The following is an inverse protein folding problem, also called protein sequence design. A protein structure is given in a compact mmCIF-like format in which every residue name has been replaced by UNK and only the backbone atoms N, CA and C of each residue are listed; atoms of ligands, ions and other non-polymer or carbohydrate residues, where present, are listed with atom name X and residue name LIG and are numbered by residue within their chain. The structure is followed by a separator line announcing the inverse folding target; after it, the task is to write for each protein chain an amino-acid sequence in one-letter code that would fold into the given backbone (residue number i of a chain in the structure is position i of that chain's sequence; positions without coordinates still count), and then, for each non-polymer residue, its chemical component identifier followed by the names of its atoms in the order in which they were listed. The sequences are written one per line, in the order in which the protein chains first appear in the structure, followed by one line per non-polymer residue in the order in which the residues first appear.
data_IF_791723452821
#
_entry.id   IF_791723452821
#
_cell.length_a   1.000
_cell.length_b   1.000
_cell.length_c   1.000
_cell.angle_alpha   90.00
_cell.angle_beta   90.00
_cell.angle_gamma   90.00
#
_symmetry.space_group_name_H-M   'P 1'
#
loop_
_entity.id
_entity.type
_entity.pdbx_description
1 polymer ?
#
# COMPACT_ATOMS: atom_id res chain seq x y z
N UNK A 1 -33.69 -16.86 -0.40
CA UNK A 1 -33.87 -18.20 0.64
C UNK A 1 -32.27 -19.15 -0.19
N UNK A 2 -31.33 -18.86 0.56
CA UNK A 2 -30.17 -19.81 0.69
C UNK A 2 -30.59 -20.95 0.90
N UNK A 3 -30.25 -22.06 0.02
CA UNK A 3 -30.76 -23.11 0.55
C UNK A 3 -30.03 -24.22 0.97
N UNK A 4 -30.26 -25.08 1.38
CA UNK A 4 -29.53 -26.07 2.72
C UNK A 4 -27.94 -26.82 2.39
N UNK A 5 -27.49 -26.08 1.16
CA UNK A 5 -26.11 -26.66 0.65
C UNK A 5 -24.89 -25.58 1.52
N UNK A 6 -25.58 -24.61 1.56
CA UNK A 6 -24.18 -23.24 2.47
C UNK A 6 -23.59 -23.78 4.18
N UNK A 7 -24.22 -24.55 4.81
CA UNK A 7 -23.76 -25.05 6.34
C UNK A 7 -22.05 -25.73 6.24
N UNK A 8 -21.24 -25.88 4.90
CA UNK A 8 -19.94 -25.90 4.63
C UNK A 8 -18.93 -25.60 3.86
N UNK A 9 -19.37 -24.01 3.80
CA UNK A 9 -18.62 -23.44 2.84
C UNK A 9 -17.82 -22.70 3.67
N UNK A 10 -16.18 -22.90 4.31
CA UNK A 10 -15.42 -22.38 4.72
C UNK A 10 -15.26 -20.95 3.76
N UNK A 11 -15.35 -20.14 5.25
CA UNK A 11 -15.42 -18.70 5.17
C UNK A 11 -14.53 -17.76 5.02
N UNK A 12 -13.71 -17.02 4.63
CA UNK A 12 -12.09 -16.43 4.44
C UNK A 12 -12.40 -15.11 4.90
N UNK A 13 -12.00 -14.38 5.63
CA UNK A 13 -11.79 -13.11 5.94
C UNK A 13 -10.18 -12.40 5.62
N UNK A 14 -10.30 -11.48 4.70
CA UNK A 14 -9.15 -10.77 4.28
C UNK A 14 -9.09 -9.54 5.16
N UNK A 15 -8.18 -9.15 5.44
CA UNK A 15 -8.01 -7.88 6.26
C UNK A 15 -6.79 -7.10 5.77
N UNK A 16 -6.65 -6.30 5.22
CA UNK A 16 -5.53 -4.72 4.66
C UNK A 16 -5.91 -3.81 5.76
N UNK A 17 -4.59 -3.77 6.46
CA UNK A 17 -4.68 -2.35 7.54
C UNK A 17 -3.24 -1.68 7.60
N UNK A 18 -3.62 -0.78 7.23
CA UNK A 18 -2.63 0.61 7.22
C UNK A 18 -2.64 1.72 8.09
N UNK A 19 -1.55 2.97 7.75
CA UNK A 19 -2.30 3.86 8.62
C UNK A 19 -3.11 4.79 8.53
N UNK A 20 -3.99 4.80 7.87
CA UNK A 20 -5.11 5.56 7.62
C UNK A 20 -6.62 5.01 7.55
N UNK A 21 -6.83 3.55 7.32
CA UNK A 21 -7.58 2.77 6.99
C UNK A 21 -7.41 1.24 7.40
N UNK A 22 -8.31 0.22 8.25
CA UNK A 22 -8.32 -1.03 7.80
C UNK A 22 -9.52 -1.31 6.59
N UNK A 23 -8.85 -2.27 5.88
CA UNK A 23 -10.07 -3.01 4.32
C UNK A 23 -10.41 -4.38 5.33
N UNK A 24 -11.54 -4.93 4.89
CA UNK A 24 -11.88 -6.67 5.45
C UNK A 24 -12.50 -6.59 4.07
N UNK A 25 -12.89 -7.64 3.41
CA UNK A 25 -13.21 -8.44 3.01
C UNK A 25 -13.85 -10.08 3.34
N UNK A 26 -15.25 -10.00 3.19
CA UNK A 26 -15.39 -11.98 3.19
C UNK A 26 -15.46 -12.44 1.79
N UNK A 27 -14.76 -13.87 1.60
CA UNK A 27 -14.66 -14.65 0.69
C UNK A 27 -15.00 -16.05 0.78
N UNK A 28 -15.93 -16.58 0.01
CA UNK A 28 -16.04 -18.21 -0.11
C UNK A 28 -15.05 -18.76 -0.65
N UNK A 29 -14.90 -19.98 -0.40
CA UNK A 29 -14.24 -20.88 -1.36
C UNK A 29 -13.86 -21.12 -2.67
N UNK A 30 -14.67 -20.05 -3.16
CA UNK A 30 -14.38 -20.22 -4.98
C UNK A 30 -13.73 -18.58 -5.04
N UNK A 31 -13.59 -18.56 -4.52
CA UNK A 31 -12.98 -16.97 -4.27
C UNK A 31 -13.68 -15.44 -5.11
N UNK A 32 -14.98 -15.71 -4.91
CA UNK A 32 -16.28 -14.72 -4.77
C UNK A 32 -16.11 -14.18 -2.96
N UNK A 33 -15.54 -12.57 -3.33
CA UNK A 33 -16.47 -11.47 -2.67
C UNK A 33 -17.63 -11.31 -1.82
N UNK A 34 -17.90 -11.83 -1.33
CA UNK A 34 -19.13 -11.84 -0.84
C UNK A 34 -19.46 -10.27 -0.09
N UNK A 35 -18.83 -9.63 0.71
CA UNK A 35 -18.44 -8.15 1.15
C UNK A 35 -17.70 -7.81 1.86
N UNK A 36 -18.02 -6.33 1.85
CA UNK A 36 -16.21 -5.59 2.45
C UNK A 36 -17.28 -4.51 3.52
N UNK A 37 -15.75 -3.95 3.97
CA UNK A 37 -16.13 -3.19 5.79
C UNK A 37 -14.62 -2.32 5.49
N UNK A 38 -14.85 -1.17 5.20
CA UNK A 38 -13.87 -0.29 5.95
C UNK A 38 -13.67 0.59 7.51
N UNK A 39 -12.67 0.39 8.22
CA UNK A 39 -12.90 1.00 9.11
C UNK A 39 -11.38 2.18 9.54
N UNK A 40 -11.28 2.65 11.01
CA UNK A 40 -10.08 3.38 11.12
C UNK A 40 -9.17 3.06 11.02
N UNK A 41 -7.33 3.43 11.03
CA UNK A 41 -6.56 3.02 11.25
C UNK A 41 -6.15 1.53 11.66
N UNK A 42 -5.29 1.05 10.77
CA UNK A 42 -5.14 -0.41 11.14
C UNK A 42 -3.81 -0.84 11.39
N UNK A 43 -2.69 0.44 11.78
CA UNK A 43 -1.18 0.29 12.44
C UNK A 43 -1.02 0.21 13.55
N UNK A 44 -0.54 -1.14 14.28
CA UNK A 44 -0.18 -1.27 15.48
C UNK A 44 0.63 -0.49 15.94
N UNK A 45 1.99 0.18 15.53
CA UNK A 45 2.50 1.40 15.34
C UNK A 45 2.14 2.38 16.04
N UNK A 46 1.21 2.90 15.63
CA UNK A 46 0.32 4.18 15.73
C UNK A 46 -0.57 4.24 17.02
N UNK A 47 -1.01 2.59 17.26
CA UNK A 47 -1.54 1.87 18.67
C UNK A 47 -2.29 0.54 18.23
N UNK A 48 -1.74 -0.30 19.29
CA UNK A 48 -2.44 -1.53 19.54
C UNK A 48 -3.59 -1.39 19.45
N UNK A 49 -4.55 -0.53 20.37
CA UNK A 49 -5.73 -0.91 20.67
C UNK A 49 -6.51 -0.48 19.97
N UNK A 50 -6.03 0.54 18.74
CA UNK A 50 -6.75 0.97 17.70
C UNK A 50 -6.85 0.25 16.75
N UNK A 51 -5.37 -0.40 16.21
CA UNK A 51 -5.51 -1.67 15.23
C UNK A 51 -6.47 -2.69 15.81
N UNK A 52 -6.87 -3.37 16.22
CA UNK A 52 -7.03 -4.35 16.92
C UNK A 52 -8.93 -4.41 16.75
N UNK A 53 -9.03 -2.91 17.25
CA UNK A 53 -10.38 -2.56 17.06
C UNK A 53 -11.00 -2.31 15.75
N UNK A 54 -9.75 -1.75 14.75
CA UNK A 54 -10.48 -1.28 13.55
C UNK A 54 -10.19 -3.11 12.74
N UNK A 55 -9.52 -3.64 12.66
CA UNK A 55 -9.74 -5.30 12.47
C UNK A 55 -11.22 -5.83 12.69
N UNK A 56 -11.28 -5.59 14.33
CA UNK A 56 -12.54 -6.19 14.27
C UNK A 56 -14.03 -5.81 14.11
N UNK A 57 -13.86 -3.92 13.86
CA UNK A 57 -14.99 -3.18 13.29
C UNK A 57 -15.14 -3.80 11.48
N UNK A 58 -14.29 -3.55 11.16
CA UNK A 58 -14.10 -3.79 9.48
C UNK A 58 -14.42 -5.05 9.63
N UNK A 59 -14.27 -6.17 10.10
CA UNK A 59 -14.50 -7.85 9.89
C UNK A 59 -16.57 -7.36 9.89
N UNK A 60 -17.13 -7.00 11.10
CA UNK A 60 -18.20 -6.93 11.16
C UNK A 60 -18.91 -5.96 10.04
N UNK A 61 -17.93 -5.26 9.72
CA UNK A 61 -19.03 -4.23 8.64
C UNK A 61 -19.11 -5.29 7.23
N UNK A 62 -18.06 -6.43 6.91
CA UNK A 62 -17.71 -7.11 5.93
C UNK A 62 -18.76 -7.96 6.16
N UNK A 63 -18.85 -8.49 7.34
CA UNK A 63 -20.08 -9.66 7.28
C UNK A 63 -21.85 -8.86 7.74
N UNK A 64 -22.11 -7.70 7.30
CA UNK A 64 -23.10 -6.70 7.62
C UNK A 64 -23.42 -6.22 5.80
N UNK A 65 -22.42 -5.78 5.36
CA UNK A 65 -22.47 -5.24 3.64
C UNK A 65 -22.85 -7.26 3.03
N UNK A 66 -22.28 -8.18 3.51
CA UNK A 66 -22.09 -9.77 3.00
C UNK A 66 -24.12 -10.10 3.13
N UNK A 67 -24.23 -9.21 4.17
CA UNK A 67 -25.89 -9.93 4.61
C UNK A 67 -25.99 -11.14 5.26
N UNK A 68 -24.40 -11.72 6.52
CA UNK A 68 -24.37 -12.59 6.44
C UNK A 68 -23.69 -12.62 8.71
N UNK A 69 -24.75 -11.75 8.81
CA UNK A 69 -24.70 -10.77 10.57
C UNK A 69 -25.50 -12.02 11.15
N UNK A 70 -25.52 -12.90 10.68
CA UNK A 70 -25.28 -14.35 11.53
C UNK A 70 -24.82 -15.47 11.92
N UNK A 71 -23.43 -14.95 11.34
CA UNK A 71 -22.25 -15.50 11.43
C UNK A 71 -21.65 -14.61 12.43
N UNK A 72 -21.22 -15.75 13.20
CA UNK A 72 -19.59 -15.21 14.41
C UNK A 72 -18.61 -15.14 13.98
N UNK A 73 -17.54 -14.24 14.12
CA UNK A 73 -16.54 -13.97 13.77
C UNK A 73 -15.51 -15.13 14.39
N UNK A 74 -15.82 -15.35 15.40
CA UNK A 74 -14.97 -16.66 16.07
C UNK A 74 -14.99 -18.41 14.46
N UNK A 75 -16.04 -18.25 14.09
CA UNK A 75 -16.32 -18.63 12.50
C UNK A 75 -15.08 -18.80 11.33
N UNK A 76 -14.92 -17.53 11.85
CA UNK A 76 -13.91 -16.95 10.24
C UNK A 76 -12.37 -17.34 10.68
N UNK A 77 -11.91 -17.77 9.51
CA UNK A 77 -10.46 -18.02 8.86
C UNK A 77 -9.92 -16.83 8.35
N UNK A 78 -9.09 -15.75 9.34
CA UNK A 78 -8.69 -14.05 9.01
C UNK A 78 -7.56 -14.31 8.22
N UNK A 79 -7.03 -13.92 7.13
CA UNK A 79 -5.56 -13.65 6.88
C UNK A 79 -5.94 -12.41 7.48
N UNK A 80 -4.43 -11.50 7.54
CA UNK A 80 -4.38 -9.69 8.21
C UNK A 80 -3.04 -9.62 7.99
N UNK A 81 -3.08 -8.66 6.53
CA UNK A 81 -1.90 -8.35 6.58
C UNK A 81 -1.62 -6.74 7.25
N UNK A 82 -0.71 -6.62 7.75
CA UNK A 82 -0.55 -5.15 8.42
C UNK A 82 0.87 -4.13 7.99
N UNK A 83 0.58 -2.95 8.00
CA UNK A 83 1.51 -2.18 7.89
C UNK A 83 2.43 -1.98 9.30
N UNK A 84 3.77 -2.17 9.76
CA UNK A 84 3.92 -1.82 11.10
C UNK A 84 4.78 -3.49 11.49
N UNK A 85 3.93 -4.73 11.28
CA UNK A 85 4.65 -5.57 11.48
C UNK A 85 5.95 -6.41 11.09
N UNK A 86 6.37 -5.65 10.44
CA UNK A 86 7.59 -5.95 9.88
C UNK A 86 8.54 -5.38 10.89
N UNK A 87 8.15 -4.59 12.12
CA UNK A 87 8.80 -4.47 13.52
C UNK A 87 8.56 -6.17 14.00
N UNK A 88 9.69 -7.18 15.04
CA UNK A 88 9.91 -8.42 14.88
C UNK A 88 8.57 -7.93 16.56
N UNK A 89 8.85 -6.75 17.25
CA UNK A 89 8.23 -6.68 18.73
C UNK A 89 6.57 -6.32 18.62
N UNK A 90 6.01 -5.74 17.50
CA UNK A 90 5.06 -5.63 16.81
C UNK A 90 4.36 -6.86 16.07
N UNK A 91 4.76 -7.43 15.46
CA UNK A 91 4.57 -8.69 15.14
C UNK A 91 4.05 -10.08 16.07
N UNK A 92 5.01 -9.96 17.36
CA UNK A 92 4.90 -10.93 18.25
C UNK A 92 3.61 -10.50 19.23
N UNK A 93 3.67 -8.79 19.14
CA UNK A 93 2.03 -8.38 20.25
C UNK A 93 1.17 -8.84 19.34
N UNK A 94 1.22 -8.37 18.19
CA UNK A 94 0.07 -9.12 16.94
C UNK A 94 -0.59 -10.25 17.11
N UNK A 95 0.64 -10.98 17.23
CA UNK A 95 0.75 -12.64 17.15
C UNK A 95 -0.16 -13.02 18.12
N UNK A 96 -0.07 -12.82 19.59
CA UNK A 96 0.01 -12.83 20.90
C UNK A 96 -1.69 -12.16 21.17
N UNK A 97 -2.28 -11.53 20.14
CA UNK A 97 -3.25 -10.60 20.39
C UNK A 97 -4.83 -11.72 20.68
N UNK A 98 -5.13 -11.63 22.07
CA UNK A 98 -6.85 -12.57 22.25
C UNK A 98 -7.34 -11.51 21.49
N UNK A 99 -7.74 -12.45 20.03
CA UNK A 99 -8.68 -11.96 18.83
C UNK A 99 -9.53 -12.64 18.86
N UNK A 100 -10.98 -12.08 18.29
CA UNK A 100 -12.53 -12.82 18.03
C UNK A 100 -12.72 -13.90 16.95
N UNK A 101 -11.79 -13.98 15.91
CA UNK A 101 -11.72 -14.94 14.66
C UNK A 101 -11.15 -16.45 15.70
N UNK A 102 -11.49 -17.55 14.24
CA UNK A 102 -11.38 -19.23 14.33
C UNK A 102 -9.50 -18.79 14.65
N UNK A 103 -9.26 -18.46 13.63
CA UNK A 103 -7.87 -17.97 13.20
C UNK A 103 -7.49 -17.25 12.96
N UNK A 104 -6.33 -16.44 13.48
CA UNK A 104 -5.89 -15.54 12.32
C UNK A 104 -3.96 -16.34 11.71
N UNK A 105 -3.93 -15.25 10.81
CA UNK A 105 -2.66 -15.74 10.12
C UNK A 105 -2.07 -14.67 9.23
N UNK A 106 -1.30 -14.01 10.26
CA UNK A 106 -0.53 -12.49 10.67
C UNK A 106 0.32 -12.64 9.07
N UNK A 107 0.54 -11.19 8.40
CA UNK A 107 1.13 -11.23 7.16
C UNK A 107 1.58 -9.66 7.41
N UNK A 108 2.81 -9.44 6.70
CA UNK A 108 3.22 -7.85 6.26
C UNK A 108 2.04 -7.00 5.50
N UNK A 109 1.88 -6.29 5.36
CA UNK A 109 1.00 -5.09 4.25
C UNK A 109 1.95 -5.25 2.73
N UNK A 110 3.35 -5.31 2.94
CA UNK A 110 3.81 -5.60 1.59
C UNK A 110 4.01 -7.29 1.06
N UNK A 111 3.64 -8.04 1.60
CA UNK A 111 3.35 -9.63 1.57
C UNK A 111 2.19 -9.49 1.05
N UNK A 112 1.27 -9.17 1.48
CA UNK A 112 0.07 -9.79 0.96
C UNK A 112 -0.17 -8.39 -0.29
N UNK A 113 -0.16 -7.73 -0.39
CA UNK A 113 0.30 -6.97 -1.57
C UNK A 113 0.86 -7.64 -3.01
N UNK A 114 1.80 -8.08 -2.31
CA UNK A 114 2.42 -9.03 -3.68
C UNK A 114 1.98 -10.35 -3.64
N UNK A 115 1.32 -11.24 -2.88
CA UNK A 115 0.05 -11.89 -3.14
C UNK A 115 -0.95 -11.66 -4.06
N UNK A 116 -1.69 -10.67 -3.53
CA UNK A 116 -2.30 -10.12 -4.54
C UNK A 116 -2.13 -9.55 -5.92
N UNK A 117 -1.57 -9.04 -6.30
CA UNK A 117 -0.91 -9.04 -7.05
C UNK A 117 -0.76 -9.54 -8.34
N UNK A 118 -0.67 -11.08 -7.55
CA UNK A 118 0.34 -12.36 -8.28
C UNK A 118 -0.71 -13.35 -8.31
N UNK A 119 -2.35 -13.31 -7.82
CA UNK A 119 -2.50 -14.32 -7.44
C UNK A 119 -2.49 -15.63 -6.20
N UNK A 120 -1.59 -15.00 -5.17
CA UNK A 120 -0.97 -16.13 -3.93
C UNK A 120 0.58 -16.38 -5.02
N UNK A 121 1.18 -16.46 -5.66
CA UNK A 121 2.45 -17.30 -6.75
C UNK A 121 3.51 -16.07 -6.52
N UNK A 122 4.73 -16.55 -6.78
CA UNK A 122 5.87 -15.52 -6.75
C UNK A 122 5.90 -14.52 -7.83
N UNK A 123 6.45 -13.67 -6.97
CA UNK A 123 6.74 -11.88 -7.49
C UNK A 123 6.91 -10.92 -7.00
N UNK A 124 6.99 -10.00 -7.70
CA UNK A 124 7.59 -8.40 -7.14
C UNK A 124 6.88 -7.40 -7.59
N UNK A 125 6.42 -6.48 -6.78
CA UNK A 125 5.81 -5.42 -6.36
C UNK A 125 6.46 -4.06 -6.29
N UNK A 126 6.35 -3.01 -7.00
CA UNK A 126 6.42 -1.66 -6.76
C UNK A 126 5.43 -0.90 -6.20
N UNK A 127 5.33 -0.48 -5.38
CA UNK A 127 4.49 0.62 -4.45
C UNK A 127 5.31 2.24 -4.53
N UNK A 128 4.42 2.68 -5.25
CA UNK A 128 4.06 4.19 -5.23
C UNK A 128 2.75 4.44 -5.21
N UNK A 129 2.59 4.95 -3.58
CA UNK A 129 1.86 5.79 -2.86
C UNK A 129 2.49 7.31 -1.93
N UNK A 130 1.72 7.37 -1.18
CA UNK A 130 2.62 8.55 -0.05
C UNK A 130 4.23 8.23 0.27
N UNK A 131 4.32 6.45 0.43
CA UNK A 131 5.78 6.07 0.15
C UNK A 131 5.70 5.32 -0.70
N UNK A 132 7.09 5.04 -1.23
CA UNK A 132 7.61 4.06 -2.01
C UNK A 132 8.51 3.06 -1.52
N UNK A 133 8.59 1.92 -2.46
CA UNK A 133 9.44 0.55 -2.31
C UNK A 133 8.91 -0.08 -3.35
N UNK A 134 9.95 -1.39 -2.85
CA UNK A 134 10.12 -2.52 -3.81
C UNK A 134 10.04 -3.63 -2.78
N UNK A 135 9.22 -4.74 -3.35
CA UNK A 135 9.36 -6.12 -2.50
C UNK A 135 9.18 -6.91 -3.75
N UNK A 136 9.71 -7.80 -2.83
CA UNK A 136 9.81 -9.54 -3.78
C UNK A 136 9.35 -10.35 -3.11
N UNK A 137 8.45 -11.65 -3.32
CA UNK A 137 8.38 -12.87 -3.03
C UNK A 137 8.45 -13.93 -3.71
N UNK A 138 9.62 -14.66 -3.37
CA UNK A 138 10.24 -15.84 -4.76
C UNK A 138 10.72 -17.17 -3.98
N UNK A 139 10.18 -17.72 -4.27
CA UNK A 139 10.50 -19.26 -3.19
C UNK A 139 10.29 -19.06 -2.22
N UNK A 140 9.22 -17.97 -0.99
CA UNK A 140 9.10 -18.04 0.28
C UNK A 140 10.26 -17.16 0.62
N UNK A 141 11.50 -16.77 0.03
CA UNK A 141 12.32 -15.60 0.55
C UNK A 141 11.85 -13.77 -0.58
N UNK A 142 11.54 -13.33 1.09
CA UNK A 142 11.29 -11.71 0.92
C UNK A 142 12.70 -11.38 0.70
N UNK A 143 11.98 -9.85 -0.32
CA UNK A 143 13.57 -9.08 -0.33
C UNK A 143 12.68 -7.73 -0.54
N UNK A 144 13.64 -6.67 0.44
CA UNK A 144 12.81 -5.04 0.27
C UNK A 144 13.86 -4.41 -0.26
N UNK A 145 13.72 -3.40 -1.14
CA UNK A 145 14.44 -2.50 -1.67
C UNK A 145 13.69 -1.08 -1.56
N UNK A 146 13.73 0.04 -0.68
CA UNK A 146 14.17 1.30 -0.54
C UNK A 146 13.22 1.01 1.26
N UNK A 147 12.37 1.12 1.15
CA UNK A 147 11.06 1.62 2.39
C UNK A 147 12.06 2.34 3.78
N UNK A 148 12.93 3.17 3.26
CA UNK A 148 13.54 3.83 4.25
C UNK A 148 12.82 4.83 4.98
N UNK A 149 11.77 5.04 4.69
CA UNK A 149 10.68 6.37 5.19
C UNK A 149 10.76 7.53 4.80
N UNK A 150 10.15 8.47 4.75
CA UNK A 150 10.16 9.86 4.57
C UNK A 150 10.92 11.12 5.81
N UNK A 151 11.83 11.86 5.64
CA UNK A 151 12.30 12.48 4.39
C UNK A 151 13.27 11.38 4.17
N UNK A 152 13.76 10.26 4.64
CA UNK A 152 15.15 10.16 4.63
C UNK A 152 15.47 8.80 3.58
N UNK A 153 14.32 8.21 2.95
CA UNK A 153 14.11 7.61 2.06
C UNK A 153 12.47 7.55 1.10
N UNK A 154 12.14 7.06 0.60
CA UNK A 154 10.38 6.96 -0.33
C UNK A 154 10.67 7.79 -1.57
N UNK A 155 11.84 8.01 -2.28
CA UNK A 155 11.98 8.92 -3.20
C UNK A 155 11.25 8.12 -4.18
N UNK A 156 10.63 8.62 -5.23
CA UNK A 156 9.69 8.48 -5.98
C UNK A 156 7.88 8.49 -5.97
N UNK A 157 8.03 8.34 -4.45
CA UNK A 157 6.92 8.18 -3.74
C UNK A 157 5.88 9.87 -3.81
N UNK A 158 4.60 9.73 -3.36
CA UNK A 158 3.88 11.20 -3.89
C UNK A 158 4.47 12.35 -2.21
N UNK A 159 4.99 11.68 -1.84
CA UNK A 159 5.68 12.22 -0.63
C UNK A 159 7.08 13.50 -1.05
N UNK A 160 7.71 12.22 -1.33
CA UNK A 160 8.91 13.11 -2.10
C UNK A 160 8.86 13.79 -3.20
N UNK A 161 8.08 13.39 -4.53
CA UNK A 161 7.43 14.60 -5.43
C UNK A 161 6.86 15.89 -4.74
N UNK A 162 6.07 15.98 -3.97
CA UNK A 162 5.58 17.09 -3.31
C UNK A 162 6.86 17.68 -2.70
N UNK A 163 7.88 16.87 -1.66
CA UNK A 163 8.66 17.77 -1.44
C UNK A 163 9.76 18.30 -2.00
N UNK A 164 9.86 17.71 -3.24
CA UNK A 164 10.63 18.59 -4.19
C UNK A 164 9.60 19.47 -4.76
N UNK A 165 8.83 19.30 -5.44
CA UNK A 165 8.30 20.39 -5.98
C UNK A 165 7.99 21.56 -5.08
N UNK A 166 7.38 21.36 -3.46
CA UNK A 166 7.75 22.63 -2.30
C UNK A 166 9.22 23.44 -2.68
N UNK A 167 10.50 22.06 -2.67
CA UNK A 167 12.01 22.89 -2.48
C UNK A 167 12.14 23.90 -4.28
N UNK A 168 11.36 23.62 -4.80
CA UNK A 168 11.85 24.04 -6.20
C UNK A 168 11.01 25.32 -6.51
N UNK A 169 9.73 25.28 -5.62
CA UNK A 169 9.17 26.40 -5.79
C UNK A 169 9.83 27.29 -5.03
N UNK A 170 10.46 27.13 -3.40
CA UNK A 170 10.91 28.01 -2.98
C UNK A 170 12.16 28.84 -3.85
N UNK A 171 13.10 28.13 -4.12
CA UNK A 171 14.32 28.13 -5.10
C UNK A 171 14.13 29.28 -6.45
N UNK A 172 12.66 29.06 -7.02
CA UNK A 172 12.05 29.77 -7.78
C UNK A 172 12.03 30.84 -7.36
N UNK A 173 10.95 31.04 -6.23
CA UNK A 173 10.94 32.67 -5.53
C UNK A 173 12.19 33.04 -5.16
N UNK A 174 13.37 32.88 -4.95
CA UNK A 174 14.59 33.50 -4.59
C UNK A 174 15.13 33.31 -5.93
N UNK A 175 14.55 33.09 -7.23
CA UNK A 175 15.47 33.70 -8.30
C UNK A 175 16.78 33.04 -8.71
N UNK A 176 16.81 31.69 -7.77
CA UNK A 176 18.06 30.74 -8.02
C UNK A 176 17.82 29.38 -8.86
N UNK A 177 16.54 29.14 -9.56
CA UNK A 177 16.13 28.63 -10.58
C UNK A 177 15.22 29.14 -11.30
N UNK A 178 14.92 28.62 -12.60
CA UNK A 178 13.85 29.21 -13.26
C UNK A 178 12.59 29.69 -12.87
N UNK A 179 12.16 29.96 -13.22
CA UNK A 179 10.51 30.31 -13.03
C UNK A 179 9.98 29.21 -13.10
N UNK A 180 8.85 28.76 -12.33
CA UNK A 180 8.29 26.99 -12.78
C UNK A 180 6.63 27.67 -12.61
N UNK A 181 5.87 27.00 -13.53
CA UNK A 181 4.43 27.15 -13.36
C UNK A 181 3.63 26.37 -12.10
N UNK A 182 4.81 25.77 -10.67
CA UNK A 182 4.16 25.12 -9.78
C UNK A 182 3.78 26.17 -8.77
N UNK A 183 4.85 27.27 -8.90
CA UNK A 183 4.48 28.54 -7.84
C UNK A 183 3.49 29.04 -7.31
N UNK A 184 2.77 29.33 -8.58
CA UNK A 184 1.62 30.04 -8.82
C UNK A 184 0.44 29.46 -8.18
N UNK A 185 0.32 28.25 -8.47
CA UNK A 185 -0.34 26.88 -7.92
C UNK A 185 -0.56 26.69 -6.86
N UNK A 186 0.95 26.49 -6.48
CA UNK A 186 1.51 25.64 -4.96
C UNK A 186 0.83 26.93 -3.49
N UNK A 187 1.08 28.23 -4.09
CA UNK A 187 0.58 29.27 -3.04
C UNK A 187 -0.80 29.44 -3.28
N UNK A 188 -1.37 29.65 -4.57
CA UNK A 188 -2.86 29.58 -4.14
C UNK A 188 -3.48 28.87 -3.69
N UNK A 189 -2.79 27.48 -3.76
CA UNK A 189 -3.64 25.94 -3.53
C UNK A 189 -3.65 25.96 -1.59
N UNK A 190 -2.30 26.67 -1.08
CA UNK A 190 -2.01 26.95 -0.12
C UNK A 190 -2.46 27.99 0.62
N UNK A 191 -2.98 28.93 0.43
CA UNK A 191 -3.61 30.38 0.68
C UNK A 191 -2.40 30.86 1.14
N UNK A 192 -0.89 31.00 0.37
CA UNK A 192 0.18 31.47 0.55
C UNK A 192 0.30 33.19 -0.19
N UNK A 193 0.81 34.11 0.17
CA UNK A 193 1.20 35.36 -0.53
C UNK A 193 2.71 35.17 -0.57
N UNK A 194 3.23 34.83 -0.20
CA UNK A 194 5.13 34.74 -0.42
C UNK A 194 5.13 33.86 0.24
N UNK A 195 6.87 33.53 -0.39
CA UNK A 195 7.86 32.46 0.14
C UNK A 195 7.74 32.42 2.25
N UNK A 196 7.61 33.18 2.68
CA UNK A 196 7.48 33.47 4.38
C UNK A 196 6.15 32.44 4.19
N UNK A 197 4.99 32.73 3.96
CA UNK A 197 3.50 32.36 4.28
C UNK A 197 3.92 30.46 3.90
N UNK A 198 4.56 30.31 3.00
CA UNK A 198 5.18 28.63 2.42
C UNK A 198 6.10 28.49 3.34
N UNK A 199 6.87 28.88 3.80
CA UNK A 199 7.61 27.93 4.90
C UNK A 199 6.98 27.63 5.91
N UNK A 200 6.28 28.66 6.23
CA UNK A 200 5.11 28.31 7.25
C UNK A 200 4.44 26.95 7.43
N UNK A 201 3.09 27.43 5.93
CA UNK A 201 2.22 26.00 6.01
C UNK A 201 3.57 24.72 5.93
N UNK A 202 4.59 24.08 5.26
CA UNK A 202 5.32 23.31 4.92
C UNK A 202 5.87 23.12 6.11
N UNK A 203 6.97 23.70 7.59
CA UNK A 203 8.09 23.47 7.51
C UNK A 203 7.29 22.19 8.75
N UNK A 204 6.63 21.96 9.42
CA UNK A 204 5.83 20.84 10.38
C UNK A 204 5.23 19.86 9.43
N UNK A 205 5.14 19.71 8.09
CA UNK A 205 4.22 18.89 7.71
C UNK A 205 4.61 17.04 7.35
N UNK A 206 3.72 16.57 7.23
CA UNK A 206 4.15 15.13 7.63
C UNK A 206 4.13 14.74 5.89
N UNK A 207 4.58 13.49 5.87
CA UNK A 207 4.09 12.83 4.43
C UNK A 207 3.10 13.10 3.34
N UNK A 208 1.90 12.41 4.30
CA UNK A 208 0.67 12.46 3.47
C UNK A 208 0.43 14.09 2.98
N UNK A 209 0.81 15.11 3.80
CA UNK A 209 0.80 16.71 3.53
C UNK A 209 0.97 16.64 1.72
N UNK A 210 2.50 16.28 1.85
CA UNK A 210 3.51 16.58 1.01
C UNK A 210 2.87 16.06 -0.56
N UNK A 211 2.29 14.20 0.07
CA UNK A 211 1.66 13.25 -1.11
C UNK A 211 0.91 13.97 -1.79
N UNK A 212 -0.40 15.12 -1.17
CA UNK A 212 -1.12 15.39 -1.59
C UNK A 212 -0.63 16.59 -2.96
N UNK A 213 0.45 17.32 -2.81
CA UNK A 213 0.74 18.06 -3.90
C UNK A 213 1.65 17.23 -4.67
N UNK A 214 2.19 16.09 -4.92
CA UNK A 214 2.43 15.32 -5.94
C UNK A 214 1.90 15.77 -7.15
N UNK A 215 0.59 15.73 -7.50
CA UNK A 215 0.11 15.94 -8.83
C UNK A 215 0.07 17.06 -9.10
N UNK A 216 0.96 18.19 -8.66
CA UNK A 216 1.36 19.35 -9.05
C UNK A 216 2.23 19.49 -10.28
N UNK A 217 3.61 18.49 -9.22
CA UNK A 217 4.90 18.25 -10.05
C UNK A 217 4.34 17.61 -11.24
N UNK A 218 3.10 16.64 -11.43
CA UNK A 218 2.84 15.91 -12.58
C UNK A 218 2.15 16.67 -13.64
N UNK A 219 1.48 17.90 -12.94
CA UNK A 219 0.63 18.39 -13.58
C UNK A 219 1.29 19.78 -14.59
N UNK A 220 2.44 20.16 -13.71
CA UNK A 220 3.56 20.93 -14.52
C UNK A 220 4.34 20.31 -15.54
N UNK A 221 4.78 19.13 -15.14
CA UNK A 221 5.76 18.54 -15.92
C UNK A 221 5.36 18.29 -17.63
N UNK A 222 3.53 17.82 -17.41
CA UNK A 222 2.58 17.42 -18.37
C UNK A 222 2.62 18.77 -19.32
N UNK A 223 2.77 20.45 -19.01
CA UNK A 223 2.88 21.51 -19.73
C UNK A 223 4.11 22.05 -19.82
N UNK A 224 5.01 21.16 -20.23
CA UNK A 224 6.79 21.42 -20.49
C UNK A 224 7.71 22.23 -19.28
N UNK A 225 6.90 22.36 -17.92
CA UNK A 225 8.13 23.16 -17.15
C UNK A 225 9.29 22.24 -17.12
N UNK A 226 10.10 22.91 -17.01
CA UNK A 226 11.66 22.47 -17.15
C UNK A 226 11.96 21.75 -15.96
N UNK A 227 11.73 22.48 -14.72
CA UNK A 227 11.81 22.27 -13.22
C UNK A 227 11.36 20.98 -12.80
N UNK A 228 9.58 21.16 -13.49
CA UNK A 228 8.77 19.84 -12.93
C UNK A 228 9.65 18.49 -13.67
N UNK A 229 9.67 18.76 -15.02
CA UNK A 229 10.41 17.37 -15.57
C UNK A 229 11.19 16.72 -15.08
N UNK A 230 12.28 17.87 -14.16
CA UNK A 230 13.58 17.29 -13.78
C UNK A 230 13.27 16.52 -12.63
N UNK A 231 12.31 16.65 -11.69
CA UNK A 231 11.69 15.90 -10.73
C UNK A 231 11.29 14.90 -11.36
N UNK A 232 9.76 14.99 -12.42
CA UNK A 232 9.28 13.84 -13.11
C UNK A 232 10.66 12.43 -13.01
N UNK A 233 11.51 13.01 -14.02
CA UNK A 233 13.21 12.44 -14.16
C UNK A 233 13.24 11.62 -13.15
N UNK A 234 14.24 12.59 -12.06
CA UNK A 234 14.48 11.75 -11.42
C UNK A 234 14.28 11.16 -10.55
N UNK A 235 12.67 11.12 -10.33
CA UNK A 235 11.80 10.10 -9.50
C UNK A 235 11.55 8.92 -10.29
N UNK A 236 11.44 9.20 -11.59
CA UNK A 236 10.90 7.90 -12.59
C UNK A 236 12.53 6.85 -12.34
N UNK A 237 13.69 7.73 -12.68
CA UNK A 237 14.84 6.60 -12.69
C UNK A 237 15.14 6.02 -11.41
N UNK A 238 14.34 6.54 -10.14
CA UNK A 238 14.96 5.69 -9.07
C UNK A 238 13.79 4.49 -9.09
N UNK A 239 12.45 4.58 -9.54
CA UNK A 239 11.98 3.73 -9.63
C UNK A 239 12.37 2.35 -10.51
N UNK A 240 12.86 2.86 -12.04
CA UNK A 240 13.72 2.04 -12.63
C UNK A 240 14.41 1.38 -11.88
N UNK A 241 15.41 2.42 -11.34
CA UNK A 241 16.68 1.16 -10.22
C UNK A 241 15.81 0.40 -9.22
N UNK A 242 15.14 0.95 -8.75
CA UNK A 242 14.17 -0.29 -8.32
C UNK A 242 13.64 -1.61 -8.72
N UNK A 243 13.27 -1.64 -9.67
CA UNK A 243 12.45 -2.43 -11.32
C UNK A 243 13.71 -3.53 -11.57
N UNK A 244 14.71 -2.79 -11.72
CA UNK A 244 16.14 -3.38 -11.90
C UNK A 244 17.02 -4.60 -10.82
N UNK A 245 16.37 -3.62 -10.07
CA UNK A 245 16.91 -4.77 -8.11
C UNK A 245 16.11 -5.83 -8.56
N UNK A 246 14.68 -5.19 -8.15
CA UNK A 246 13.77 -6.76 -8.64
C UNK A 246 13.83 -7.93 -9.25
N UNK A 247 14.55 -7.47 -10.44
CA UNK A 247 14.38 -8.52 -11.75
C UNK A 247 15.41 -9.38 -11.15
N UNK A 248 16.70 -9.16 -10.01
CA UNK A 248 17.57 -9.85 -9.53
C UNK A 248 17.27 -10.85 -9.05
N UNK A 249 16.48 -10.78 -8.34
CA UNK A 249 15.68 -11.75 -7.92
C UNK A 249 14.41 -12.95 -8.56
N UNK A 250 14.72 -12.58 -9.65
CA UNK A 250 14.17 -13.55 -10.52
C UNK A 250 12.61 -13.39 -10.30
N UNK A 251 11.58 -12.90 -10.42
CA UNK A 251 10.15 -12.58 -10.06
C UNK A 251 9.95 -13.51 -11.44
N UNK A 252 8.81 -14.23 -11.41
CA UNK A 252 7.93 -14.69 -13.09
C UNK A 252 7.08 -13.56 -13.17
N UNK A 253 6.76 -12.78 -12.29
CA UNK A 253 6.14 -11.35 -12.64
C UNK A 253 6.02 -10.34 -11.98
N UNK A 254 6.59 -8.88 -12.37
CA UNK A 254 6.27 -7.51 -11.80
C UNK A 254 5.43 -6.50 -11.96
N UNK A 255 4.53 -6.03 -11.02
CA UNK A 255 3.72 -5.18 -10.89
C UNK A 255 3.49 -4.08 -10.01
N UNK A 256 3.07 -2.08 -10.53
CA UNK A 256 3.55 -1.56 -9.60
C UNK A 256 1.86 -1.28 -9.11
N UNK A 257 2.18 -1.07 -8.22
CA UNK A 257 0.95 -0.50 -7.67
C UNK A 257 1.04 1.15 -6.37
N UNK A 258 -0.33 1.06 -5.92
CA UNK A 258 -0.21 2.58 -5.33
C UNK A 258 -0.80 3.75 -6.18
N UNK A 259 -1.42 4.85 -5.21
CA UNK A 259 -2.25 5.62 -6.56
C UNK A 259 -1.23 7.11 -7.17
N UNK A 260 0.42 6.83 -7.20
CA UNK A 260 0.94 7.55 -8.14
C UNK A 260 1.14 6.64 -9.24
N UNK A 261 0.77 5.58 -9.12
CA UNK A 261 1.20 4.60 -10.58
C UNK A 261 0.37 4.96 -11.61
N UNK A 262 -0.68 5.90 -12.24
CA UNK A 262 -1.15 6.43 -13.29
C UNK A 262 -0.68 7.36 -13.77
N UNK A 263 0.09 8.12 -12.53
CA UNK A 263 1.14 9.31 -13.05
C UNK A 263 2.26 9.23 -13.73
N UNK A 264 3.50 7.95 -12.54
CA UNK A 264 4.36 7.76 -12.89
C UNK A 264 4.88 7.13 -13.96
N UNK A 265 3.63 5.77 -14.56
CA UNK A 265 4.09 4.76 -15.19
C UNK A 265 4.59 5.03 -16.87
N UNK A 266 3.82 6.49 -17.27
CA UNK A 266 4.50 6.59 -18.55
C UNK A 266 5.52 7.03 -18.39
N UNK A 267 6.46 7.66 -17.04
CA UNK A 267 7.98 8.39 -17.46
C UNK A 267 9.01 6.91 -17.20
N UNK A 268 8.78 5.81 -16.99
CA UNK A 268 9.70 5.10 -16.06
C UNK A 268 9.98 4.32 -17.98
N UNK A 269 11.30 4.06 -18.00
CA UNK A 269 12.10 3.37 -18.93
C UNK A 269 11.25 2.18 -19.67
N UNK A 270 11.62 2.39 -21.01
CA UNK A 270 10.23 1.31 -22.15
C UNK A 270 10.67 -0.39 -21.71
N UNK A 271 11.55 -0.73 -21.75
CA UNK A 271 11.80 -2.07 -21.01
C UNK A 271 11.15 -2.06 -19.67
N UNK A 272 11.33 -1.24 -18.79
CA UNK A 272 10.84 -1.46 -17.49
C UNK A 272 8.82 -1.20 -17.45
N UNK A 273 8.48 -0.24 -18.46
CA UNK A 273 6.75 -0.78 -18.64
C UNK A 273 6.70 -1.65 -19.27
N UNK A 274 7.25 -2.54 -20.69
CA UNK A 274 6.81 -3.76 -21.05
C UNK A 274 7.64 -4.59 -19.81
N UNK A 275 7.83 -4.98 -19.16
CA UNK A 275 7.96 -5.79 -17.83
C UNK A 275 7.31 -5.65 -17.08
N UNK A 276 6.26 -4.95 -16.91
CA UNK A 276 5.23 -4.44 -15.22
C UNK A 276 3.98 -5.17 -16.02
N UNK A 277 3.06 -5.86 -15.31
CA UNK A 277 1.81 -6.41 -15.78
C UNK A 277 0.99 -6.02 -14.61
N UNK A 278 -0.26 -5.65 -15.09
CA UNK A 278 -1.22 -5.32 -14.12
C UNK A 278 -1.61 -6.43 -13.19
N UNK A 279 -1.50 -5.38 -11.78
CA UNK A 279 -2.22 -6.24 -10.06
C UNK A 279 -3.09 -7.14 -10.99
N UNK A 280 -3.01 -8.56 -10.45
CA UNK A 280 -4.32 -9.60 -10.14
C UNK A 280 -5.65 -8.92 -9.18
N UNK A 281 -5.38 -8.84 -8.21
CA UNK A 281 -6.41 -8.30 -7.05
C UNK A 281 -5.42 -7.68 -5.94
N UNK A 282 -6.49 -6.78 -5.26
CA UNK A 282 -5.91 -6.37 -4.03
C UNK A 282 -5.30 -6.67 -3.03
N UNK A 283 -4.84 -6.18 -2.53
CA UNK A 283 -4.00 -6.62 -0.97
C UNK A 283 -5.09 -7.40 0.03
N UNK A 284 -6.31 -7.05 0.10
CA UNK A 284 -7.13 -7.65 1.20
C UNK A 284 -7.46 -9.31 0.67
N UNK A 285 -7.11 -9.40 -0.92
CA UNK A 285 -7.57 -10.75 -1.49
C UNK A 285 -6.05 -11.26 -0.97
N UNK A 286 -5.09 -10.80 -1.53
CA UNK A 286 -3.63 -11.03 -1.02
C UNK A 286 -3.44 -12.12 0.40
N UNK A 287 -4.83 -10.68 1.17
CA UNK A 287 -4.61 -11.31 2.57
C UNK A 287 -5.11 -12.95 2.77
N UNK A 288 -6.34 -12.89 2.35
CA UNK A 288 -7.18 -14.97 1.94
C UNK A 288 -6.14 -15.97 1.60
N UNK A 289 -5.85 -15.36 0.52
CA UNK A 289 -4.53 -16.14 -0.18
C UNK A 289 -3.54 -16.91 0.65
N UNK A 290 -2.74 -16.01 1.31
CA UNK A 290 -1.91 -15.95 2.97
C UNK A 290 -2.33 -16.73 3.57
N UNK A 291 -4.01 -16.74 3.98
CA UNK A 291 -4.39 -17.84 5.31
C UNK A 291 -4.74 -18.84 4.61
N UNK A 292 -5.22 -18.96 3.17
CA UNK A 292 -5.37 -20.36 3.16
C UNK A 292 -4.00 -21.00 2.41
N UNK A 293 -3.15 -20.46 2.10
CA UNK A 293 -1.69 -21.46 2.16
C UNK A 293 -1.30 -21.84 3.39
N UNK A 294 -1.29 -20.65 4.67
CA UNK A 294 -0.77 -21.09 5.87
C UNK A 294 -1.95 -22.40 6.21
N UNK A 295 -3.58 -22.49 6.39
CA UNK A 295 -4.20 -23.37 6.49
C UNK A 295 -3.57 -24.69 6.45
N UNK A 296 -3.14 -25.07 4.80
CA UNK A 296 -2.75 -25.63 3.59
C UNK A 296 -1.88 -26.78 4.27
N UNK A 297 -0.42 -25.62 4.96
CA UNK A 297 0.52 -26.09 5.58
C UNK A 297 0.48 -27.02 6.68
N UNK A 298 -0.37 -26.54 7.86
CA UNK A 298 -0.38 -26.76 9.21
C UNK A 298 -1.05 -28.06 8.68
N UNK A 299 -2.48 -28.29 7.50
CA UNK A 299 -3.02 -29.76 7.63
C UNK A 299 -1.96 -30.80 7.21
N UNK A 300 -1.04 -30.78 6.49
CA UNK A 300 -0.61 -30.86 6.07
C UNK A 300 1.05 -31.94 7.12
N UNK A 301 1.17 -30.90 7.80
CA UNK A 301 1.93 -31.30 9.24
C UNK A 301 1.35 -31.88 10.20
N UNK A 302 0.05 -31.71 10.22
CA UNK A 302 -0.40 -32.54 11.44
C UNK A 302 -1.04 -34.15 10.63
N UNK A 303 -0.90 -34.27 9.79
CA UNK A 303 -1.25 -35.43 8.42
C UNK A 303 0.14 -36.47 8.65
N UNK A 304 1.03 -36.02 8.94
CA UNK A 304 2.49 -36.61 8.92
C UNK A 304 2.95 -37.14 10.18
#
# INVERSE_FOLDING_TARGET
MLTSSDKNNELFLGIDGGGSKCKAIIMNKDNEILGTGISGPGNPLHGFEQATNSITESAKLALEDAGLTHIELSELVAGVGLAGVNIPVLFDKMADWQHPFKTIYLATDLLIACLGAHDGGDGAVIISGTGSCGFACVEEKHSIVGAHGFPHGDKGSGAWFGLQGVKQVLLSLDGLVQPTLMSAVLLQKLNCNDDTDLVEAVASQKATFYAQQANLVFDAAEQGDQVALAIVAEGAEYINSIARTLTTKNPPRISMLGGLTPRLKSWLADNIKETLEEPIHAPEVGSVLFARQQQAKQSVQQSA
#
